data_IF_512501016309
#
_entry.id   IF_512501016309
#
_cell.length_a   1.000
_cell.length_b   1.000
_cell.length_c   1.000
_cell.angle_alpha   90.00
_cell.angle_beta   90.00
_cell.angle_gamma   90.00
#
_symmetry.space_group_name_H-M   'P 1'
#
loop_
_entity.id
_entity.type
_entity.pdbx_description
1 polymer ?
#
# COMPACT_ATOMS: atom_id res chain seq x y z
N UNK A 1 -20.80 -28.71 5.69
CA UNK A 1 -20.96 -27.47 5.37
C UNK A 1 -20.17 -26.25 5.38
N UNK A 2 -20.00 -25.97 3.92
CA UNK A 2 -19.09 -25.19 3.69
C UNK A 2 -18.61 -23.62 4.95
N UNK A 3 -16.84 -24.13 5.50
CA UNK A 3 -16.05 -22.98 5.93
C UNK A 3 -15.10 -23.05 5.06
N UNK A 4 -14.77 -22.38 3.99
CA UNK A 4 -13.50 -22.09 3.59
C UNK A 4 -13.55 -20.42 3.87
N UNK A 5 -13.23 -20.00 5.68
CA UNK A 5 -12.55 -19.30 5.66
C UNK A 5 -10.30 -19.06 5.51
N UNK A 6 -11.10 -18.92 4.18
CA UNK A 6 -9.47 -19.18 3.53
C UNK A 6 -9.07 -17.50 4.28
N UNK A 7 -7.55 -18.17 5.24
CA UNK A 7 -6.98 -17.59 5.89
C UNK A 7 -6.50 -16.04 5.30
N UNK A 8 -6.99 -15.18 5.13
CA UNK A 8 -6.80 -13.40 4.87
C UNK A 8 -6.03 -13.03 6.46
N UNK A 9 -5.52 -13.99 7.32
CA UNK A 9 -4.95 -13.76 8.67
C UNK A 9 -3.57 -13.26 8.56
N UNK A 10 -3.00 -13.40 7.23
CA UNK A 10 -1.68 -12.93 7.18
C UNK A 10 -1.22 -11.36 6.19
N UNK A 11 -2.62 -11.04 5.93
CA UNK A 11 -1.98 -9.45 5.41
C UNK A 11 -1.65 -8.61 6.55
N UNK A 12 -0.80 -8.28 6.75
CA UNK A 12 0.03 -7.38 6.72
C UNK A 12 -0.59 -5.83 6.92
N UNK A 13 0.21 -5.17 7.46
CA UNK A 13 -0.61 -3.31 7.17
C UNK A 13 0.24 -2.69 6.26
N UNK A 14 1.46 -3.84 5.84
CA UNK A 14 2.09 -2.97 4.90
C UNK A 14 1.77 -3.85 3.34
N UNK A 15 1.54 -4.87 3.11
CA UNK A 15 0.39 -5.34 2.30
C UNK A 15 -0.34 -4.60 1.89
N UNK A 16 -1.25 -4.42 2.21
CA UNK A 16 -2.04 -3.88 2.26
C UNK A 16 -1.58 -1.75 1.95
N UNK A 17 -1.03 -1.73 2.33
CA UNK A 17 -0.70 -0.09 1.74
C UNK A 17 0.18 -0.09 0.32
N UNK A 18 0.79 -1.17 0.03
CA UNK A 18 1.79 -1.77 -1.06
C UNK A 18 0.76 -1.94 -1.98
N UNK A 19 -0.29 -2.53 -1.74
CA UNK A 19 -1.57 -3.19 -3.02
C UNK A 19 -2.47 -2.17 -3.26
N UNK A 20 -2.56 -0.94 -2.05
CA UNK A 20 -3.72 0.30 -2.68
C UNK A 20 -2.88 1.24 -3.33
N UNK A 21 -1.18 1.15 -3.29
CA UNK A 21 -0.14 2.45 -3.80
C UNK A 21 -0.11 1.47 -5.26
N UNK A 22 -0.36 0.01 -5.31
CA UNK A 22 -0.10 -0.50 -6.79
C UNK A 22 -1.11 -0.02 -7.43
N UNK A 23 -2.79 -0.45 -7.06
CA UNK A 23 -4.12 -0.29 -7.74
C UNK A 23 -4.25 1.37 -8.05
N UNK A 24 -3.59 2.16 -7.16
CA UNK A 24 -3.66 3.81 -7.68
C UNK A 24 -2.55 4.00 -8.59
N UNK A 25 -1.42 3.31 -8.49
CA UNK A 25 -0.15 3.91 -9.35
C UNK A 25 0.08 3.49 -10.58
N UNK A 26 0.07 2.11 -10.48
CA UNK A 26 0.26 1.32 -11.59
C UNK A 26 -0.88 0.81 -12.65
N UNK A 27 -1.71 0.55 -11.73
CA UNK A 27 -3.18 -0.03 -12.41
C UNK A 27 -4.44 1.11 -12.90
N UNK A 28 -3.66 2.49 -12.14
CA UNK A 28 -4.71 3.74 -12.76
C UNK A 28 -5.72 3.93 -11.97
N UNK A 29 -6.13 2.80 -11.09
CA UNK A 29 -7.33 3.18 -9.86
C UNK A 29 -7.62 4.63 -9.48
N UNK A 30 -8.92 4.88 -9.42
CA UNK A 30 -9.07 6.26 -9.17
C UNK A 30 -8.61 5.96 -7.35
N UNK A 31 -8.60 6.49 -6.23
CA UNK A 31 -8.44 6.67 -4.92
C UNK A 31 -9.75 6.02 -4.58
N UNK A 32 -11.37 6.56 -4.93
CA UNK A 32 -12.58 5.89 -4.23
C UNK A 32 -12.49 5.04 -4.71
N UNK A 33 -12.28 4.21 -5.75
CA UNK A 33 -12.43 2.60 -6.08
C UNK A 33 -11.53 1.60 -5.14
N UNK A 34 -10.21 2.38 -5.40
CA UNK A 34 -9.24 1.39 -3.79
C UNK A 34 -9.87 1.40 -2.49
N UNK A 35 -10.47 3.14 -2.17
CA UNK A 35 -10.95 3.12 -0.64
C UNK A 35 -12.31 2.04 -0.19
N UNK A 36 -12.96 1.97 -1.32
CA UNK A 36 -14.28 1.06 -1.74
C UNK A 36 -13.65 -0.62 -1.63
N UNK A 37 -12.84 -0.47 -2.34
CA UNK A 37 -11.99 -1.88 -2.41
C UNK A 37 -11.94 -2.78 -0.87
N UNK A 38 -10.77 -1.75 -0.34
CA UNK A 38 -10.27 -1.64 1.13
C UNK A 38 -11.82 -1.81 2.10
N UNK A 39 -12.81 -1.09 1.93
CA UNK A 39 -14.13 -0.63 2.96
C UNK A 39 -13.23 0.35 3.59
N UNK A 40 -12.40 1.28 3.41
CA UNK A 40 -11.91 2.03 4.10
C UNK A 40 -12.40 3.26 3.49
N UNK A 41 -12.16 4.39 4.55
CA UNK A 41 -12.53 5.64 4.19
C UNK A 41 -11.21 6.27 3.11
N UNK A 42 -11.44 7.65 2.23
CA UNK A 42 -10.88 8.23 1.46
C UNK A 42 -9.50 9.06 2.01
N UNK A 43 -9.54 9.02 3.14
CA UNK A 43 -8.42 10.14 3.66
C UNK A 43 -7.47 9.35 4.69
N UNK A 44 -7.88 7.43 4.38
CA UNK A 44 -7.45 6.56 5.54
C UNK A 44 -6.37 5.87 4.07
N UNK A 45 -7.06 5.49 3.12
CA UNK A 45 -6.45 4.87 1.70
C UNK A 45 -5.18 6.04 1.84
N UNK A 46 -5.45 7.24 1.55
CA UNK A 46 -4.30 8.74 0.89
C UNK A 46 -3.36 8.14 2.31
N UNK A 47 -3.64 8.06 3.79
CA UNK A 47 -2.49 8.01 4.23
C UNK A 47 -1.82 6.74 4.34
N UNK A 48 -2.84 5.77 3.58
CA UNK A 48 -1.72 4.08 3.29
C UNK A 48 -0.44 4.41 2.21
N UNK A 49 -1.33 5.04 1.29
CA UNK A 49 -0.61 4.95 -0.01
C UNK A 49 0.57 6.14 0.37
N UNK A 50 0.62 7.40 1.22
CA UNK A 50 1.81 8.46 1.70
C UNK A 50 2.62 7.42 2.76
N UNK A 51 2.01 6.76 3.63
CA UNK A 51 2.90 5.71 4.40
C UNK A 51 3.79 5.03 3.94
N UNK A 52 3.56 3.99 2.52
CA UNK A 52 4.51 3.31 1.63
C UNK A 52 5.27 3.91 1.11
N UNK A 53 4.95 5.45 0.03
CA UNK A 53 5.63 6.28 -0.18
C UNK A 53 6.86 6.64 0.68
N UNK A 54 6.27 6.93 1.79
CA UNK A 54 7.83 7.54 2.74
C UNK A 54 8.60 6.22 3.03
N UNK A 55 8.27 5.73 3.52
CA UNK A 55 8.96 4.49 3.66
C UNK A 55 9.70 3.69 2.67
N UNK A 56 9.42 3.80 1.49
CA UNK A 56 9.85 3.39 0.21
C UNK A 56 10.81 4.38 0.00
N UNK A 57 10.92 5.50 -0.57
CA UNK A 57 11.35 6.27 -0.59
C UNK A 57 12.64 7.01 0.33
N UNK A 58 12.61 6.47 2.06
CA UNK A 58 13.50 6.30 3.04
C UNK A 58 14.29 4.98 2.57
N UNK A 59 13.58 3.76 2.34
CA UNK A 59 14.68 2.95 2.31
C UNK A 59 15.53 3.33 0.58
N UNK A 60 14.85 3.85 -0.11
CA UNK A 60 15.72 4.10 -1.66
C UNK A 60 17.16 5.09 -1.02
N UNK A 61 16.36 6.35 -0.45
CA UNK A 61 17.82 7.29 -0.01
C UNK A 61 18.72 6.62 1.27
N UNK A 62 18.29 5.47 1.72
CA UNK A 62 19.44 4.62 2.45
C UNK A 62 20.53 3.96 1.78
N UNK A 63 19.51 3.10 0.45
CA UNK A 63 20.33 2.60 -0.54
C UNK A 63 21.61 3.13 -1.77
N UNK A 64 21.42 5.22 -1.46
CA UNK A 64 21.97 5.55 -2.28
C UNK A 64 23.41 5.68 -2.10
N UNK A 65 24.38 5.23 -2.98
CA UNK A 65 25.85 5.64 -2.43
C UNK A 65 26.46 6.92 -2.35
N UNK A 66 26.87 7.21 -1.36
CA UNK A 66 27.54 8.78 -1.53
C UNK A 66 27.94 9.23 -2.61
N UNK A 67 27.54 10.65 -2.75
CA UNK A 67 27.55 11.26 -3.99
C UNK A 67 28.80 12.28 -4.19
N UNK A 68 29.68 11.62 -2.94
CA UNK A 68 31.31 12.28 -2.90
C UNK A 68 32.16 11.26 -2.54
N UNK A 69 33.10 10.66 -3.77
CA UNK A 69 34.33 10.17 -3.09
C UNK A 69 35.52 10.67 -3.57
#
# INVERSE_FOLDING_TARGET
MTMTDTEYGHETDEYRQRLAHDLHKIDGLPLAAVADEFNVSLPEIQNWIATYIARSDAAAAATQPPLFE
#
